data_IF_594623721744
#
_entry.id   IF_594623721744
#
_cell.length_a   1.000
_cell.length_b   1.000
_cell.length_c   1.000
_cell.angle_alpha   90.00
_cell.angle_beta   90.00
_cell.angle_gamma   90.00
#
_symmetry.space_group_name_H-M   'P 1'
#
loop_
_entity.id
_entity.type
_entity.pdbx_description
1 polymer ?
#
# COMPACT_ATOMS: atom_id res chain seq x y z
N UNK A 1 2.46 22.13 -10.59
CA UNK A 1 1.66 20.89 -9.75
C UNK A 1 1.59 19.79 -11.24
N UNK A 2 2.72 18.91 -10.85
CA UNK A 2 2.42 17.43 -11.52
C UNK A 2 0.98 17.06 -11.40
N UNK A 3 0.65 16.30 -12.31
CA UNK A 3 -0.57 15.89 -13.40
C UNK A 3 -0.46 14.39 -12.92
N UNK A 4 -1.07 14.10 -11.94
CA UNK A 4 -1.23 12.31 -11.49
C UNK A 4 -1.73 11.73 -12.83
N UNK A 5 -1.08 10.74 -12.68
CA UNK A 5 -1.90 9.75 -13.92
C UNK A 5 -1.85 8.32 -13.28
N UNK A 6 -3.27 8.02 -12.93
CA UNK A 6 -3.33 6.42 -12.32
C UNK A 6 -2.88 5.59 -13.61
N UNK A 7 -2.76 4.43 -13.10
CA UNK A 7 -2.64 3.57 -14.08
C UNK A 7 -2.88 2.20 -13.12
N UNK A 8 -3.88 1.59 -13.37
CA UNK A 8 -5.15 1.58 -14.28
C UNK A 8 -5.56 2.78 -13.81
N UNK A 9 -6.40 3.47 -15.03
CA UNK A 9 -7.13 4.65 -14.34
C UNK A 9 -8.85 4.31 -13.57
N UNK A 10 -8.93 3.17 -13.78
CA UNK A 10 -10.39 2.85 -13.25
C UNK A 10 -9.92 1.24 -12.33
N UNK A 11 -8.90 1.38 -11.25
CA UNK A 11 -8.56 0.19 -10.55
C UNK A 11 -9.40 -0.83 -10.33
N UNK A 12 -10.11 -0.28 -9.22
CA UNK A 12 -11.62 -0.93 -9.16
C UNK A 12 -12.16 -2.03 -9.84
N UNK A 13 -12.68 -1.35 -11.16
CA UNK A 13 -13.24 -2.23 -11.96
C UNK A 13 -11.96 -3.53 -12.96
N UNK A 14 -10.64 -2.25 -13.22
CA UNK A 14 -10.03 -3.25 -13.97
C UNK A 14 -8.76 -4.31 -12.94
N UNK A 15 -8.75 -4.39 -11.84
CA UNK A 15 -8.63 -5.61 -10.90
C UNK A 15 -9.33 -6.00 -10.44
N UNK A 16 -10.98 -5.89 -10.59
CA UNK A 16 -11.68 -6.47 -9.41
C UNK A 16 -11.22 -6.55 -8.06
N UNK A 17 -11.13 -5.12 -7.46
CA UNK A 17 -11.23 -4.95 -6.17
C UNK A 17 -12.22 -4.90 -5.34
N UNK A 18 -12.54 -6.04 -4.69
CA UNK A 18 -13.67 -5.86 -3.41
C UNK A 18 -13.88 -5.12 -2.56
N UNK A 19 -14.40 -3.51 -2.85
CA UNK A 19 -14.53 -3.16 -1.20
C UNK A 19 -15.16 -3.26 -0.27
N UNK A 20 -15.72 -4.22 -0.21
CA UNK A 20 -16.38 -4.76 1.19
C UNK A 20 -15.45 -5.66 2.13
N UNK A 21 -13.99 -6.33 1.35
CA UNK A 21 -13.28 -6.80 1.81
C UNK A 21 -11.94 -5.41 2.02
N UNK A 22 -11.01 -6.46 3.61
CA UNK A 22 -9.89 -5.39 4.27
C UNK A 22 -9.01 -5.00 2.76
N UNK A 23 -8.28 -4.31 2.86
CA UNK A 23 -7.81 -3.70 1.77
C UNK A 23 -6.08 -3.01 2.15
N UNK A 24 -5.10 -3.74 2.02
CA UNK A 24 -3.90 -3.43 2.71
C UNK A 24 -2.77 -3.13 1.23
N UNK A 25 -2.04 -1.69 1.14
CA UNK A 25 -1.10 -1.26 0.39
C UNK A 25 0.18 -2.07 0.49
N UNK A 26 0.72 -2.45 -0.48
CA UNK A 26 1.82 -2.66 -0.29
C UNK A 26 3.06 -1.74 -1.64
N UNK A 27 3.64 -1.12 -0.51
CA UNK A 27 4.61 0.08 -1.55
C UNK A 27 6.20 -0.72 -1.47
N UNK A 28 6.63 -0.53 -2.58
CA UNK A 28 7.78 -1.11 -2.84
C UNK A 28 9.43 -0.67 -1.49
N UNK A 29 8.83 0.79 -1.72
CA UNK A 29 10.28 1.43 -0.56
C UNK A 29 9.46 2.65 0.04
N UNK A 30 10.22 1.95 1.50
CA UNK A 30 9.74 3.65 2.38
C UNK A 30 10.09 5.31 2.18
N UNK A 31 8.67 5.75 1.50
CA UNK A 31 8.38 7.20 0.78
C UNK A 31 7.48 7.68 1.30
N UNK A 32 7.58 8.41 2.50
CA UNK A 32 6.74 9.18 2.36
C UNK A 32 5.64 10.47 1.76
N UNK A 33 6.71 10.14 0.39
CA UNK A 33 6.00 11.43 -0.24
C UNK A 33 5.39 10.71 -1.44
N UNK A 34 5.86 9.08 -1.25
CA UNK A 34 5.09 7.98 -2.01
C UNK A 34 3.83 8.22 -2.01
N UNK A 35 3.85 7.58 -0.35
CA UNK A 35 2.64 7.27 0.55
C UNK A 35 1.51 8.29 0.34
N UNK A 36 2.17 9.40 0.98
CA UNK A 36 0.52 10.90 0.37
C UNK A 36 0.29 11.07 -0.81
N UNK A 37 1.34 10.33 -1.96
CA UNK A 37 0.56 10.53 -3.16
C UNK A 37 -0.36 9.23 -3.64
N UNK A 38 -0.04 7.80 -2.78
CA UNK A 38 -1.22 7.40 -3.04
C UNK A 38 -2.29 7.67 -2.39
N UNK A 39 -1.94 7.72 -1.30
CA UNK A 39 -3.55 8.38 -0.38
C UNK A 39 -4.65 9.37 -0.74
N UNK A 40 -3.85 10.32 -1.76
CA UNK A 40 -4.46 11.40 -2.57
C UNK A 40 -5.47 10.47 -3.99
N UNK A 41 -4.18 9.80 -4.82
CA UNK A 41 -5.11 8.80 -5.44
C UNK A 41 -6.09 8.15 -4.94
N UNK A 42 -5.67 6.88 -4.15
CA UNK A 42 -6.40 6.18 -3.75
C UNK A 42 -7.85 6.97 -3.19
N UNK A 43 -7.80 7.64 -2.28
CA UNK A 43 -9.35 8.76 -2.10
C UNK A 43 -10.26 9.21 -3.23
N UNK A 44 -9.12 9.29 -4.68
CA UNK A 44 -10.06 10.30 -5.63
C UNK A 44 -10.24 9.22 -6.80
N UNK A 45 -9.97 7.71 -6.45
CA UNK A 45 -10.77 6.64 -7.06
C UNK A 45 -12.12 6.10 -6.27
N UNK A 46 -12.14 6.10 -5.41
CA UNK A 46 -13.12 5.93 -4.19
C UNK A 46 -12.44 4.16 -3.37
N UNK A 47 -10.86 4.16 -3.15
CA UNK A 47 -10.38 3.29 -2.54
C UNK A 47 -10.04 4.02 -1.05
N UNK A 48 -10.03 3.33 -0.37
CA UNK A 48 -10.12 3.36 1.42
C UNK A 48 -8.38 4.25 1.22
N UNK A 49 -8.59 5.33 2.37
CA UNK A 49 -7.46 6.05 2.57
C UNK A 49 -6.43 5.09 3.06
N UNK A 50 -5.19 4.96 2.72
CA UNK A 50 -4.00 3.94 3.21
C UNK A 50 -3.39 4.90 4.26
N UNK A 51 -3.78 5.80 5.24
CA UNK A 51 -3.48 6.31 6.38
C UNK A 51 -4.88 6.16 7.32
N UNK A 52 -5.60 6.17 7.06
CA UNK A 52 -6.67 5.79 7.76
C UNK A 52 -6.76 4.54 8.21
N UNK A 53 -6.82 4.09 9.40
CA UNK A 53 -6.54 2.80 10.54
C UNK A 53 -7.60 1.38 10.02
N UNK A 54 -6.92 0.52 9.90
CA UNK A 54 -7.48 -0.83 9.50
C UNK A 54 -8.28 -1.55 10.43
N UNK A 55 -9.35 -1.40 10.83
CA UNK A 55 -10.02 -2.10 12.07
C UNK A 55 -10.90 -3.60 11.15
N UNK A 56 -10.11 -4.78 12.07
CA UNK A 56 -9.99 -6.40 11.90
C UNK A 56 -10.47 -6.72 13.20
N UNK A 57 -11.19 -7.22 13.32
CA UNK A 57 -12.15 -7.88 14.87
C UNK A 57 -11.95 -7.49 15.99
N UNK A 58 -11.72 -5.60 15.71
CA UNK A 58 -11.60 -5.07 16.88
C UNK A 58 -9.87 -4.72 17.25
N UNK A 59 -9.24 -5.03 16.41
CA UNK A 59 -7.60 -4.56 16.17
C UNK A 59 -7.66 -2.98 15.23
N UNK A 60 -6.91 -2.39 15.52
CA UNK A 60 -6.32 -1.33 14.65
C UNK A 60 -5.25 -1.73 13.93
N UNK A 61 -5.23 -1.55 13.06
CA UNK A 61 -3.64 -2.37 11.96
C UNK A 61 -3.33 -0.55 10.89
N UNK A 62 -2.16 -0.81 10.63
CA UNK A 62 -2.05 -0.12 8.81
C UNK A 62 -2.61 -0.68 8.14
N UNK A 63 -2.86 0.49 7.00
CA UNK A 63 -3.68 -0.03 5.66
C UNK A 63 -2.60 0.16 4.92
N UNK A 64 -1.23 0.13 5.25
CA UNK A 64 0.11 -0.08 4.32
C UNK A 64 1.46 -0.51 4.64
N UNK A 65 2.12 -1.20 4.13
CA UNK A 65 3.30 -1.79 4.06
C UNK A 65 4.12 -1.18 2.96
N UNK A 66 5.74 -1.55 4.06
CA UNK A 66 6.62 -1.22 2.80
C UNK A 66 7.57 -2.64 2.94
N UNK A 67 7.43 -3.06 1.50
CA UNK A 67 8.05 -4.30 1.04
C UNK A 67 9.72 -4.35 1.36
N UNK A 68 10.49 -3.15 1.17
CA UNK A 68 11.57 -2.73 0.86
C UNK A 68 12.32 -1.78 1.25
N UNK A 69 13.43 -1.53 1.85
CA UNK A 69 14.37 -0.49 1.78
C UNK A 69 14.59 0.29 0.80
N UNK A 70 14.49 1.44 0.00
CA UNK A 70 15.27 1.62 -0.75
C UNK A 70 17.01 1.54 -1.15
N UNK A 71 17.84 0.84 -1.97
CA UNK A 71 19.00 0.38 -2.23
C UNK A 71 19.75 2.00 -2.10
N UNK A 72 20.53 1.95 -1.24
CA UNK A 72 21.67 2.97 -0.80
C UNK A 72 22.90 2.58 -1.49
N UNK A 73 23.54 4.31 -1.91
CA UNK A 73 24.91 3.47 -2.26
C UNK A 73 26.12 3.32 -1.10
N UNK A 74 25.47 3.43 0.25
CA UNK A 74 26.54 3.25 1.26
C UNK A 74 25.83 1.96 2.67
N UNK A 75 24.45 1.37 2.59
CA UNK A 75 23.93 0.88 3.38
C UNK A 75 23.51 -0.93 3.18
N UNK A 76 23.29 -1.45 4.04
CA UNK A 76 22.61 -2.53 4.08
C UNK A 76 21.50 -2.80 3.08
N UNK A 77 21.20 -3.30 1.93
CA UNK A 77 20.34 -2.98 0.45
C UNK A 77 18.82 -4.17 0.99
N UNK A 78 18.86 -4.56 2.37
CA UNK A 78 18.11 -5.72 2.76
C UNK A 78 16.88 -5.50 4.06
N UNK A 79 17.15 -4.44 4.36
CA UNK A 79 16.71 -4.54 5.61
C UNK A 79 14.80 -3.96 5.21
N UNK A 80 14.29 -5.25 5.72
CA UNK A 80 12.83 -4.83 5.38
C UNK A 80 11.94 -4.40 6.61
N UNK A 81 11.37 -3.55 6.87
CA UNK A 81 10.75 -2.68 7.39
C UNK A 81 10.23 -3.56 8.76
N UNK A 82 10.42 -3.59 9.95
CA UNK A 82 9.94 -4.41 11.17
C UNK A 82 8.54 -4.29 11.48
N UNK A 83 8.16 -2.77 11.36
CA UNK A 83 6.51 -3.37 11.36
C UNK A 83 5.91 -3.76 9.96
N UNK A 84 6.35 -3.35 8.70
CA UNK A 84 5.60 -4.30 7.90
C UNK A 84 5.74 -5.60 8.23
N UNK A 85 7.10 -6.39 8.89
CA UNK A 85 6.86 -7.71 9.06
C UNK A 85 5.93 -7.80 10.18
N UNK A 86 5.76 -6.99 10.80
CA UNK A 86 5.02 -7.05 12.20
C UNK A 86 3.16 -6.98 11.61
N UNK A 87 2.95 -5.93 10.89
CA UNK A 87 1.65 -5.98 10.06
C UNK A 87 1.23 -7.46 9.66
N UNK A 88 2.25 -7.72 8.36
CA UNK A 88 1.48 -9.21 7.44
C UNK A 88 1.43 -10.55 8.28
N UNK A 89 2.79 -10.23 10.00
CA UNK A 89 2.11 -11.42 10.62
C UNK A 89 0.87 -11.48 11.54
N UNK A 90 0.66 -10.51 12.00
CA UNK A 90 -0.59 -9.85 12.63
C UNK A 90 -1.90 -10.48 11.61
N UNK A 91 -2.25 -9.75 10.35
CA UNK A 91 -2.83 -10.00 9.29
C UNK A 91 -3.01 -11.86 9.24
N UNK A 92 -1.73 -12.68 9.12
CA UNK A 92 -1.81 -13.99 8.73
C UNK A 92 -2.60 -14.40 9.91
N UNK A 93 -2.51 -14.09 11.17
CA UNK A 93 -2.61 -14.58 12.86
C UNK A 93 -4.39 -14.02 12.99
N UNK A 94 -4.82 -13.36 12.33
CA UNK A 94 -6.33 -12.58 11.68
C UNK A 94 -7.13 -13.79 10.97
N UNK A 95 -6.17 -14.19 10.04
CA UNK A 95 -6.68 -15.00 9.01
C UNK A 95 -6.80 -16.48 9.06
N UNK A 96 -5.60 -17.02 9.69
CA UNK A 96 -5.93 -18.17 11.01
C UNK A 96 -6.71 -18.41 11.98
N UNK A 97 -7.62 -17.34 13.08
CA UNK A 97 -8.21 -17.05 13.51
C UNK A 97 -9.98 -17.25 12.80
N UNK A 98 -10.22 -16.38 11.29
CA UNK A 98 -10.84 -16.34 10.87
C UNK A 98 -10.69 -16.95 9.18
N UNK A 99 -11.09 -17.81 8.66
CA UNK A 99 -10.98 -18.68 7.61
C UNK A 99 -11.66 -17.79 6.30
N UNK A 100 -12.44 -17.27 6.64
CA UNK A 100 -13.27 -16.00 5.86
C UNK A 100 -12.15 -14.99 5.49
N UNK A 101 -11.55 -14.37 6.42
CA UNK A 101 -10.87 -13.05 6.41
C UNK A 101 -10.37 -12.88 5.00
N UNK A 102 -10.76 -12.78 3.99
CA UNK A 102 -9.75 -11.96 3.02
C UNK A 102 -9.49 -10.97 2.77
N UNK A 103 -8.46 -10.39 3.21
CA UNK A 103 -7.52 -9.08 3.03
C UNK A 103 -7.30 -8.96 1.79
N UNK A 104 -7.40 -8.39 1.18
CA UNK A 104 -6.53 -8.14 -0.34
C UNK A 104 -5.23 -6.83 -0.14
N UNK A 105 -4.41 -7.81 -0.35
CA UNK A 105 -2.81 -6.90 -0.26
C UNK A 105 -2.81 -6.43 -2.23
N UNK A 106 -2.94 -5.15 -2.09
CA UNK A 106 -2.81 -4.34 -3.50
C UNK A 106 -1.12 -3.51 -3.72
N UNK A 107 -0.64 -4.41 -4.49
CA UNK A 107 1.12 -3.77 -4.69
C UNK A 107 0.39 -2.42 -5.17
N UNK A 108 1.60 -1.18 -4.96
CA UNK A 108 1.16 -0.06 -5.36
C UNK A 108 2.57 0.83 -5.59
N UNK A 109 2.82 1.17 -7.31
CA UNK A 109 3.77 1.83 -7.33
C UNK A 109 3.93 3.27 -7.50
N UNK A 110 4.70 4.59 -7.31
CA UNK A 110 4.41 5.67 -7.47
C UNK A 110 5.48 6.06 -8.32
N UNK A 111 5.42 6.73 -10.02
CA UNK A 111 6.64 6.80 -10.80
C UNK A 111 6.53 7.98 -11.25
N UNK A 112 7.83 8.85 -10.86
CA UNK A 112 7.79 10.14 -11.02
C UNK A 112 8.53 10.61 -12.33
N UNK A 113 7.30 10.85 -12.79
CA UNK A 113 8.01 11.34 -14.41
C UNK A 113 9.14 12.33 -14.22
N UNK A 114 9.80 12.20 -14.70
CA UNK A 114 11.17 13.37 -15.36
C UNK A 114 10.95 13.63 -16.70
N UNK A 115 10.52 14.93 -17.27
CA UNK A 115 10.76 15.22 -18.92
C UNK A 115 12.07 15.37 -19.08
N UNK A 116 12.72 14.34 -19.83
CA UNK A 116 14.35 14.46 -20.05
C UNK A 116 14.30 15.70 -21.65
N UNK A 117 15.30 16.68 -21.25
CA UNK A 117 15.47 17.07 -21.83
C UNK A 117 14.48 18.89 -22.35
N UNK A 118 15.26 19.81 -21.72
CA UNK A 118 15.91 21.01 -22.39
C UNK A 118 16.66 20.66 -22.61
#
# INVERSE_FOLDING_TARGET
MVKGTTIPSNPIDDLNIDLTKPIVYALPFRSNVDLLTLQKQAMSLGLPDPLSPLEINGKTLNRFVFIASRPTVMGNDNDIPTDSVSLFTELLELHKLDSELDVQMIPATVLWGRKPGK
#
